data_IF_656636799217
#
_entry.id   IF_656636799217
#
_cell.length_a   1.000
_cell.length_b   1.000
_cell.length_c   1.000
_cell.angle_alpha   90.00
_cell.angle_beta   90.00
_cell.angle_gamma   90.00
#
_symmetry.space_group_name_H-M   'P 1'
#
loop_
_entity.id
_entity.type
_entity.pdbx_description
1 polymer ?
#
# COMPACT_ATOMS: atom_id res chain seq x y z
N UNK A 1 -17.64 -29.83 4.50
CA UNK A 1 -16.33 -29.26 5.00
C UNK A 1 -16.00 -27.79 4.30
N UNK A 2 -17.02 -27.23 2.66
CA UNK A 2 -16.76 -26.32 1.90
C UNK A 2 -17.40 -25.23 2.84
N UNK A 3 -18.18 -25.29 3.55
CA UNK A 3 -19.23 -23.93 3.99
C UNK A 3 -18.82 -23.52 5.14
N UNK A 4 -18.22 -24.06 6.23
CA UNK A 4 -17.00 -23.75 7.62
C UNK A 4 -16.12 -22.81 7.15
N UNK A 5 -15.38 -23.00 6.45
CA UNK A 5 -14.47 -22.58 5.29
C UNK A 5 -14.89 -20.91 4.86
N UNK A 6 -15.78 -21.33 4.38
CA UNK A 6 -16.37 -20.12 3.71
C UNK A 6 -16.66 -19.23 4.53
N UNK A 7 -17.43 -19.54 5.89
CA UNK A 7 -18.26 -18.78 6.70
C UNK A 7 -17.17 -17.79 7.65
N UNK A 8 -16.15 -18.88 7.99
CA UNK A 8 -14.76 -18.54 8.56
C UNK A 8 -13.69 -16.80 7.69
N UNK A 9 -13.98 -17.18 6.27
CA UNK A 9 -13.52 -16.26 5.85
C UNK A 9 -14.35 -14.79 5.49
N UNK A 10 -15.97 -15.51 5.47
CA UNK A 10 -16.59 -14.44 5.75
C UNK A 10 -16.68 -13.08 6.72
N UNK A 11 -16.52 -13.98 7.70
CA UNK A 11 -16.34 -13.38 9.09
C UNK A 11 -15.09 -12.68 9.71
N UNK A 12 -13.79 -13.16 8.29
CA UNK A 12 -12.81 -12.47 8.77
C UNK A 12 -12.79 -11.31 7.82
N UNK A 13 -13.17 -11.22 6.79
CA UNK A 13 -13.48 -10.41 6.08
C UNK A 13 -14.45 -9.02 6.72
N UNK A 14 -15.76 -9.64 7.35
CA UNK A 14 -16.29 -8.30 7.40
C UNK A 14 -15.82 -7.74 8.78
N UNK A 15 -15.51 -8.50 9.61
CA UNK A 15 -14.03 -8.22 11.06
C UNK A 15 -12.98 -6.90 10.62
N UNK A 16 -12.46 -7.30 9.71
CA UNK A 16 -11.64 -6.98 8.86
C UNK A 16 -12.37 -5.49 8.23
N UNK A 17 -13.17 -5.12 7.47
CA UNK A 17 -14.06 -4.49 7.10
C UNK A 17 -14.81 -3.32 8.27
N UNK A 18 -15.18 -3.80 9.37
CA UNK A 18 -15.84 -3.17 10.33
C UNK A 18 -14.52 -2.54 11.27
N UNK A 19 -13.18 -2.99 11.42
CA UNK A 19 -12.05 -2.94 11.72
C UNK A 19 -11.40 -1.71 10.96
N UNK A 20 -11.60 -1.81 9.66
CA UNK A 20 -11.25 -0.67 8.64
C UNK A 20 -12.29 0.55 8.85
N UNK A 21 -13.72 0.33 9.05
CA UNK A 21 -14.78 1.77 9.21
C UNK A 21 -14.28 2.66 10.38
N UNK A 22 -13.79 1.79 11.41
CA UNK A 22 -13.50 2.45 12.53
C UNK A 22 -11.36 3.17 12.57
N UNK A 23 -10.51 2.35 12.14
CA UNK A 23 -8.90 2.91 11.07
C UNK A 23 -9.10 3.94 9.93
N UNK A 24 -9.77 3.93 9.49
CA UNK A 24 -10.12 4.80 8.38
C UNK A 24 -10.78 6.12 8.97
N UNK A 25 -11.34 6.47 9.56
CA UNK A 25 -11.36 7.26 10.60
C UNK A 25 -10.43 8.04 11.60
N UNK A 26 -9.05 7.36 11.92
CA UNK A 26 -7.96 7.68 12.67
C UNK A 26 -7.54 8.51 11.44
N UNK A 27 -7.17 8.10 10.44
CA UNK A 27 -6.59 9.16 9.18
C UNK A 27 -6.95 10.15 9.12
N UNK A 28 -8.11 10.67 8.77
CA UNK A 28 -8.79 12.22 8.48
C UNK A 28 -8.64 12.90 9.49
N UNK A 29 -8.51 12.78 10.29
CA UNK A 29 -8.30 14.01 12.07
C UNK A 29 -7.05 14.42 12.14
N UNK A 30 -6.82 15.30 11.09
CA UNK A 30 -5.53 16.07 11.10
C UNK A 30 -5.87 18.26 11.33
N UNK A 31 -6.20 18.51 12.22
CA UNK A 31 -6.83 19.77 12.89
C UNK A 31 -5.67 20.77 12.49
N UNK A 32 -6.37 21.89 12.35
CA UNK A 32 -5.27 22.59 11.93
C UNK A 32 -4.58 23.47 13.40
N UNK A 33 -3.06 23.50 13.20
CA UNK A 33 -2.62 24.04 14.79
C UNK A 33 -2.65 26.09 14.39
N UNK A 34 -3.71 26.29 15.12
CA UNK A 34 -3.71 27.42 15.49
C UNK A 34 -4.17 27.93 16.37
N UNK A 35 -4.16 29.06 17.66
CA UNK A 35 -5.06 29.97 17.97
C UNK A 35 -5.86 29.62 19.36
N UNK A 36 -5.24 29.88 20.15
CA UNK A 36 -6.05 29.66 21.67
C UNK A 36 -7.36 30.32 21.63
N UNK A 37 -8.35 29.47 22.49
CA UNK A 37 -9.41 30.18 23.44
C UNK A 37 -9.64 28.77 23.93
N UNK A 38 -9.51 28.76 25.63
CA UNK A 38 -10.23 27.43 26.37
C UNK A 38 -11.79 27.01 26.28
N UNK A 39 -12.05 25.89 25.21
CA UNK A 39 -13.22 25.51 25.21
C UNK A 39 -13.57 24.34 26.67
N UNK A 40 -15.15 24.42 26.71
CA UNK A 40 -15.36 23.55 27.67
C UNK A 40 -15.40 21.82 27.31
N UNK A 41 -15.10 21.34 28.17
CA UNK A 41 -14.78 20.06 27.64
C UNK A 41 -15.87 18.74 26.85
N UNK A 42 -15.54 19.61 26.09
CA UNK A 42 -15.98 18.90 24.37
C UNK A 42 -15.42 17.27 24.67
N UNK A 43 -16.32 16.38 24.35
CA UNK A 43 -16.25 15.00 24.62
C UNK A 43 -14.84 14.74 23.68
N UNK A 44 -14.22 15.68 22.12
CA UNK A 44 -13.54 15.71 21.65
C UNK A 44 -11.99 15.66 22.41
N UNK A 45 -12.21 16.63 23.36
CA UNK A 45 -10.89 16.66 24.03
C UNK A 45 -10.52 15.87 25.13
N UNK A 46 -11.50 15.50 25.58
CA UNK A 46 -11.35 14.23 26.48
C UNK A 46 -11.10 12.97 26.18
N UNK A 47 -11.61 12.50 24.57
CA UNK A 47 -11.46 11.58 23.91
C UNK A 47 -9.77 11.30 23.41
N UNK A 48 -9.23 12.55 23.41
CA UNK A 48 -7.96 12.91 22.94
C UNK A 48 -7.08 12.47 24.00
N UNK A 49 -7.66 13.08 25.21
CA UNK A 49 -6.94 13.01 26.17
C UNK A 49 -6.86 11.28 27.01
N UNK A 50 -8.32 10.58 26.92
CA UNK A 50 -8.19 9.41 27.08
C UNK A 50 -7.45 8.74 26.42
N UNK A 51 -6.92 8.74 25.06
CA UNK A 51 -6.65 8.23 24.01
C UNK A 51 -4.80 7.88 24.19
N UNK A 52 -4.63 6.02 24.77
CA UNK A 52 -3.03 6.01 24.85
C UNK A 52 -1.99 6.31 23.90
N UNK A 53 -1.73 7.32 24.02
CA UNK A 53 -0.38 7.71 23.54
C UNK A 53 0.84 6.65 23.16
N UNK A 54 0.57 6.88 21.87
CA UNK A 54 1.80 5.27 21.29
C UNK A 54 3.04 6.12 20.62
N UNK A 55 3.98 5.94 20.55
CA UNK A 55 5.17 5.96 20.16
C UNK A 55 4.85 6.34 18.65
N UNK A 56 5.27 7.18 18.01
CA UNK A 56 5.26 7.39 16.49
C UNK A 56 5.72 6.60 15.77
N UNK A 57 5.13 5.74 14.92
CA UNK A 57 5.96 4.77 13.66
C UNK A 57 6.14 5.47 12.96
N UNK A 58 7.45 5.11 12.15
CA UNK A 58 8.20 5.48 11.36
C UNK A 58 7.45 6.04 10.12
N UNK A 59 6.97 4.59 9.79
CA UNK A 59 6.36 4.74 8.53
C UNK A 59 4.91 5.28 8.51
N UNK A 60 4.28 6.09 9.37
CA UNK A 60 2.91 6.97 9.25
C UNK A 60 3.06 7.68 8.27
N UNK A 61 4.16 8.44 8.19
CA UNK A 61 4.47 9.79 6.89
C UNK A 61 4.23 8.48 5.29
N UNK A 62 4.61 7.27 5.28
CA UNK A 62 4.43 6.76 4.33
C UNK A 62 3.08 6.46 3.85
N UNK A 63 2.18 5.79 4.83
CA UNK A 63 0.80 5.61 4.49
C UNK A 63 0.21 7.05 4.70
N UNK A 64 0.72 8.17 4.74
CA UNK A 64 -0.31 9.39 4.83
C UNK A 64 0.15 10.06 3.78
N UNK A 65 0.54 9.88 2.59
CA UNK A 65 1.19 10.38 1.54
C UNK A 65 -0.24 11.31 1.30
N UNK A 66 -0.25 12.45 0.76
CA UNK A 66 -1.77 13.20 0.53
C UNK A 66 -1.74 12.81 -0.98
N UNK A 67 -3.27 12.31 -1.08
CA UNK A 67 -3.93 11.86 -2.67
C UNK A 67 -3.20 10.54 -2.70
N UNK A 68 -3.42 9.97 -1.80
CA UNK A 68 -2.92 8.39 -1.49
C UNK A 68 -4.39 7.85 -2.09
N UNK A 69 -4.96 6.66 -3.00
CA UNK A 69 -5.86 5.89 -2.50
C UNK A 69 -6.32 5.48 -1.68
N UNK A 70 -7.45 5.30 -0.56
CA UNK A 70 -7.99 4.78 0.84
C UNK A 70 -7.70 3.21 0.30
N UNK A 71 -7.76 2.33 -0.88
CA UNK A 71 -7.49 1.27 -0.90
C UNK A 71 -6.19 0.69 -0.85
N UNK A 72 -4.93 1.52 -2.01
CA UNK A 72 -3.67 1.71 -1.09
C UNK A 72 -3.48 1.49 0.01
N UNK A 73 -3.97 2.91 0.66
CA UNK A 73 -3.37 3.46 1.66
C UNK A 73 -3.91 1.78 2.74
N UNK A 74 -4.66 0.94 2.73
CA UNK A 74 -5.12 0.04 3.45
C UNK A 74 -3.78 -0.52 3.19
N UNK A 75 -3.63 -1.01 1.96
CA UNK A 75 -3.01 -2.44 1.81
C UNK A 75 -1.81 -2.04 2.31
N UNK A 76 -1.07 -0.79 1.92
CA UNK A 76 0.12 -0.67 2.45
C UNK A 76 0.42 -0.73 3.72
N UNK A 77 -0.55 -0.32 4.85
CA UNK A 77 -0.41 -0.31 6.23
C UNK A 77 -0.63 -1.93 6.71
N UNK A 78 -1.21 -2.49 6.12
CA UNK A 78 -1.30 -3.83 6.50
C UNK A 78 -0.10 -4.77 6.01
N UNK A 79 0.14 -3.80 4.95
CA UNK A 79 1.77 -4.78 4.45
C UNK A 79 2.98 -4.59 5.25
N UNK A 80 3.06 -2.80 5.81
CA UNK A 80 3.69 -2.18 6.89
C UNK A 80 3.71 -3.46 8.03
N UNK A 81 2.64 -3.78 8.21
CA UNK A 81 2.88 -5.16 9.51
C UNK A 81 2.70 -6.19 9.45
N UNK A 82 3.30 -6.50 8.46
CA UNK A 82 3.24 -7.82 7.99
C UNK A 82 1.71 -8.80 8.36
N UNK A 83 0.73 -7.90 7.84
CA UNK A 83 -0.42 -8.69 8.33
C UNK A 83 -1.59 -8.82 7.71
N UNK A 84 -0.87 -8.80 5.96
CA UNK A 84 -1.36 -9.44 4.79
C UNK A 84 -1.54 -10.68 5.27
N UNK A 85 -2.57 -11.31 4.49
CA UNK A 85 -3.24 -13.34 4.46
C UNK A 85 -2.11 -13.57 3.60
N UNK A 86 -0.74 -14.07 3.42
CA UNK A 86 -0.05 -15.09 2.53
C UNK A 86 -0.55 -15.97 3.53
N UNK A 87 0.00 -17.26 2.32
CA UNK A 87 -0.57 -18.78 2.80
C UNK A 87 0.18 -19.20 4.15
N UNK A 88 0.88 -18.39 4.63
CA UNK A 88 1.80 -19.08 5.65
C UNK A 88 0.56 -18.62 6.76
N UNK A 89 0.09 -18.12 6.82
CA UNK A 89 -1.08 -17.08 7.90
C UNK A 89 -2.10 -17.95 7.97
N UNK A 90 -2.45 -18.53 6.73
CA UNK A 90 -4.20 -18.79 6.41
C UNK A 90 -3.97 -20.53 6.29
N UNK A 91 -3.12 -21.29 6.04
CA UNK A 91 -2.86 -22.26 6.02
C UNK A 91 -2.15 -23.28 6.60
N UNK A 92 -0.92 -22.43 6.94
CA UNK A 92 0.06 -23.41 7.65
C UNK A 92 0.43 -24.60 6.73
N UNK A 93 0.62 -24.32 5.09
CA UNK A 93 1.37 -25.56 4.84
C UNK A 93 2.16 -24.85 3.56
N UNK A 94 2.95 -25.20 3.21
CA UNK A 94 4.18 -24.46 2.33
C UNK A 94 3.43 -24.36 0.65
N UNK A 95 2.88 -23.16 0.22
CA UNK A 95 2.32 -23.12 -1.11
C UNK A 95 3.21 -22.35 -2.02
N UNK A 96 3.26 -22.88 -3.42
CA UNK A 96 3.96 -22.49 -4.33
C UNK A 96 3.60 -20.95 -4.47
N UNK A 97 4.36 -20.11 -5.02
CA UNK A 97 3.94 -19.15 -5.16
C UNK A 97 2.84 -18.79 -7.08
N UNK A 98 1.79 -18.48 -6.40
CA UNK A 98 0.54 -18.28 -8.21
C UNK A 98 1.62 -16.87 -8.61
N UNK A 99 2.46 -16.31 -8.33
CA UNK A 99 2.62 -15.26 -9.24
C UNK A 99 3.44 -15.29 -10.12
N UNK A 100 4.60 -16.40 -9.69
CA UNK A 100 5.73 -17.20 -10.51
C UNK A 100 5.67 -18.34 -10.85
N UNK A 101 4.94 -19.43 -10.68
CA UNK A 101 4.89 -20.85 -10.69
C UNK A 101 6.11 -21.11 -10.65
N UNK A 102 6.97 -21.18 -10.19
CA UNK A 102 8.35 -21.34 -10.29
C UNK A 102 8.95 -22.51 -9.33
N UNK A 103 7.93 -22.91 -8.37
CA UNK A 103 8.45 -23.87 -7.26
C UNK A 103 9.05 -23.49 -5.89
N UNK A 104 8.46 -21.81 -6.30
CA UNK A 104 9.31 -21.13 -4.53
C UNK A 104 8.12 -21.29 -3.25
N UNK A 105 8.29 -21.48 -2.61
CA UNK A 105 7.60 -21.26 -1.35
C UNK A 105 6.80 -19.77 -1.40
N UNK A 106 5.47 -19.66 -1.07
CA UNK A 106 4.68 -18.00 -1.17
C UNK A 106 5.41 -17.24 0.48
N UNK A 107 6.46 -17.15 0.54
CA UNK A 107 6.29 -15.90 1.75
C UNK A 107 6.40 -14.47 1.54
N UNK A 108 6.16 -13.67 2.52
CA UNK A 108 6.32 -12.11 2.45
C UNK A 108 6.98 -11.46 1.41
N UNK A 109 8.55 -12.23 1.65
CA UNK A 109 9.48 -11.20 1.01
C UNK A 109 9.53 -11.87 -0.39
N UNK A 110 9.24 -13.07 -0.91
CA UNK A 110 9.08 -13.87 -1.81
C UNK A 110 7.97 -12.82 -2.62
N UNK A 111 7.10 -12.43 -2.43
CA UNK A 111 5.61 -12.29 -2.68
C UNK A 111 5.99 -10.67 -3.03
N UNK A 112 6.54 -10.04 -2.16
CA UNK A 112 6.37 -8.25 -2.88
C UNK A 112 7.63 -8.34 -3.61
N UNK A 113 8.92 -8.81 -3.05
CA UNK A 113 10.55 -8.36 -3.98
C UNK A 113 10.85 -9.42 -4.55
N UNK A 114 10.97 -10.77 -4.05
CA UNK A 114 12.07 -11.79 -4.30
C UNK A 114 11.33 -13.10 -5.49
N UNK A 115 10.01 -12.59 -6.26
CA UNK A 115 9.33 -13.55 -7.01
C UNK A 115 9.19 -12.65 -8.25
N UNK A 116 9.92 -13.32 -9.18
CA UNK A 116 10.19 -12.86 -10.66
C UNK A 116 9.21 -11.99 -11.05
N UNK A 117 7.98 -12.05 -10.93
CA UNK A 117 6.69 -11.35 -11.31
C UNK A 117 7.08 -9.72 -10.49
N UNK A 118 6.83 -10.14 -9.41
CA UNK A 118 6.53 -8.82 -8.54
C UNK A 118 8.25 -8.04 -8.80
N UNK A 119 9.56 -8.49 -8.65
CA UNK A 119 10.46 -7.63 -9.22
C UNK A 119 10.55 -7.60 -10.42
N UNK A 120 10.04 -8.03 -11.37
CA UNK A 120 9.71 -7.38 -12.77
C UNK A 120 8.73 -5.66 -12.58
N UNK A 121 7.58 -5.73 -11.74
CA UNK A 121 6.77 -4.71 -11.58
C UNK A 121 7.40 -3.65 -11.07
N UNK A 122 8.44 -4.00 -10.12
CA UNK A 122 9.26 -3.16 -9.06
C UNK A 122 10.17 -2.17 -9.92
N UNK A 123 11.05 -3.00 -10.24
CA UNK A 123 11.96 -2.67 -11.42
C UNK A 123 11.75 -1.53 -13.01
N UNK A 124 10.29 -1.94 -13.45
CA UNK A 124 9.65 -1.15 -14.05
C UNK A 124 9.60 0.05 -14.12
N UNK A 125 8.51 0.22 -12.91
CA UNK A 125 7.55 1.33 -12.70
C UNK A 125 9.41 1.67 -11.30
N UNK A 126 10.10 1.37 -10.95
CA UNK A 126 11.41 2.60 -10.35
C UNK A 126 11.39 2.99 -11.92
N UNK A 127 12.25 2.87 -12.77
CA UNK A 127 12.54 2.91 -14.32
C UNK A 127 12.00 3.69 -14.75
N UNK A 128 10.47 3.54 -14.94
CA UNK A 128 9.78 4.79 -14.99
C UNK A 128 9.64 5.90 -14.49
N UNK A 129 9.62 5.90 -13.20
CA UNK A 129 10.15 7.19 -12.08
C UNK A 129 11.55 7.79 -12.30
N UNK A 130 12.18 7.25 -12.76
CA UNK A 130 13.33 7.46 -12.92
C UNK A 130 15.00 7.26 -11.70
N UNK A 131 13.74 5.88 -11.12
CA UNK A 131 15.24 5.68 -10.21
C UNK A 131 15.75 4.42 -10.50
N UNK A 132 17.03 4.38 -11.53
CA UNK A 132 17.53 3.30 -12.02
C UNK A 132 18.66 2.44 -10.81
N UNK A 133 17.78 2.04 -9.93
CA UNK A 133 18.32 0.78 -8.82
C UNK A 133 17.48 -0.60 -8.98
N UNK A 134 18.89 -1.23 -8.04
CA UNK A 134 17.99 -2.81 -7.43
C UNK A 134 17.06 -2.53 -6.95
N UNK A 135 16.17 -3.45 -6.58
CA UNK A 135 15.19 -3.94 -5.39
C UNK A 135 15.75 -4.48 -4.17
N UNK A 136 16.26 -3.70 -2.91
CA UNK A 136 16.59 -4.52 -2.09
C UNK A 136 15.54 -5.29 -1.63
N UNK A 137 15.78 -5.35 -0.10
CA UNK A 137 14.61 -6.18 1.07
C UNK A 137 13.81 -5.33 1.37
N UNK A 138 12.50 -6.31 2.10
CA UNK A 138 11.42 -5.47 2.40
C UNK A 138 11.66 -3.96 3.34
N UNK A 139 12.87 -4.39 4.21
CA UNK A 139 13.52 -3.80 5.27
C UNK A 139 13.92 -2.26 4.44
N UNK A 140 15.10 -2.85 3.95
CA UNK A 140 15.51 -1.54 2.97
C UNK A 140 14.64 -0.73 1.91
N UNK A 141 13.79 -1.25 1.04
CA UNK A 141 12.78 -0.59 0.28
C UNK A 141 12.20 0.49 1.40
N UNK A 142 11.48 -0.04 2.51
CA UNK A 142 10.46 0.18 3.33
C UNK A 142 11.66 2.05 4.42
N UNK A 143 12.80 1.70 4.50
CA UNK A 143 13.63 2.52 5.22
C UNK A 143 13.86 3.51 3.87
N UNK A 144 14.26 3.23 2.85
CA UNK A 144 14.56 3.94 1.47
C UNK A 144 13.77 5.01 1.26
N UNK A 145 12.23 4.62 1.28
CA UNK A 145 11.25 5.13 1.51
C UNK A 145 10.72 6.50 2.21
N UNK A 146 10.98 5.95 3.47
CA UNK A 146 10.68 6.88 4.92
C UNK A 146 11.46 7.96 4.31
N UNK A 147 12.98 7.48 3.70
CA UNK A 147 14.00 8.18 4.04
C UNK A 147 13.56 9.68 2.53
N UNK A 148 12.75 9.29 1.64
CA UNK A 148 12.78 9.64 0.36
C UNK A 148 11.33 10.92 0.62
N UNK A 149 10.24 10.11 1.71
CA UNK A 149 8.79 10.71 1.69
C UNK A 149 8.97 11.83 2.86
N UNK A 150 9.77 12.41 3.24
CA UNK A 150 10.29 12.92 4.55
C UNK A 150 9.35 14.21 4.20
N UNK A 151 9.24 15.02 3.58
CA UNK A 151 8.53 16.52 2.71
C UNK A 151 7.71 16.09 1.77
N UNK A 152 6.79 16.79 1.91
CA UNK A 152 5.30 17.03 1.16
C UNK A 152 5.65 17.21 -0.40
N UNK A 153 7.05 17.24 -0.98
CA UNK A 153 7.60 17.50 -2.31
C UNK A 153 6.75 16.66 -3.41
N UNK A 154 6.17 17.35 -4.65
CA UNK A 154 5.45 16.71 -5.28
C UNK A 154 5.85 15.40 -5.89
N UNK A 155 7.75 15.02 -6.32
CA UNK A 155 8.26 14.00 -6.62
C UNK A 155 8.37 12.82 -5.10
N UNK A 156 8.43 13.25 -4.16
CA UNK A 156 7.99 12.05 -2.62
C UNK A 156 6.20 12.00 -2.79
N UNK A 157 5.41 12.99 -3.31
CA UNK A 157 4.30 12.58 -3.34
C UNK A 157 4.21 11.35 -4.15
N UNK A 158 4.42 11.34 -5.46
CA UNK A 158 3.90 10.73 -6.67
C UNK A 158 5.08 8.93 -6.36
N UNK A 159 6.36 9.40 -5.89
CA UNK A 159 7.23 8.02 -5.50
C UNK A 159 6.18 7.36 -4.13
N UNK A 160 5.37 8.03 -3.42
CA UNK A 160 5.24 7.19 -2.43
C UNK A 160 3.36 6.76 -2.66
N UNK A 161 3.01 7.34 -3.24
CA UNK A 161 1.79 7.22 -4.35
C UNK A 161 1.90 5.80 -4.99
N UNK A 162 2.95 5.42 -6.07
CA UNK A 162 3.56 4.74 -6.75
C UNK A 162 3.72 3.52 -5.92
N UNK A 163 4.57 3.68 -4.53
CA UNK A 163 4.97 2.96 -4.15
C UNK A 163 4.23 1.51 -3.55
N UNK A 164 2.92 2.64 -3.11
CA UNK A 164 1.17 1.92 -2.50
C UNK A 164 0.91 1.35 -3.41
N UNK A 165 0.69 1.72 -4.94
CA UNK A 165 0.15 1.43 -6.17
C UNK A 165 0.20 0.20 -6.36
N UNK A 166 2.10 -0.12 -6.21
CA UNK A 166 2.94 -1.14 -6.91
C UNK A 166 2.38 -2.42 -5.90
N UNK A 167 2.58 -2.16 -4.61
CA UNK A 167 2.27 -3.41 -3.41
C UNK A 167 0.90 -3.96 -3.65
N UNK A 168 -0.06 -2.47 -3.61
CA UNK A 168 -1.49 -2.69 -3.86
C UNK A 168 -1.56 -3.66 -5.32
N UNK A 169 -1.18 -3.39 -6.40
CA UNK A 169 -1.46 -3.97 -7.83
C UNK A 169 -0.81 -5.56 -7.59
N UNK A 170 0.62 -5.93 -6.90
CA UNK A 170 1.21 -7.46 -6.60
C UNK A 170 -0.18 -8.09 -5.59
N UNK A 171 -0.74 -7.44 -4.64
CA UNK A 171 -1.42 -8.16 -3.94
C UNK A 171 -2.97 -8.54 -4.50
N UNK A 172 -3.22 -7.70 -5.29
CA UNK A 172 -5.44 -7.67 -6.07
C UNK A 172 -4.37 -9.33 -6.99
N UNK A 173 -3.45 -8.81 -7.61
CA UNK A 173 -3.07 -9.85 -8.79
C UNK A 173 -2.87 -11.27 -8.49
N UNK A 174 -2.34 -11.35 -7.05
CA UNK A 174 -2.00 -12.82 -6.38
C UNK A 174 -3.36 -12.98 -6.14
N UNK A 175 -4.53 -12.65 -5.35
CA UNK A 175 -5.51 -12.64 -4.96
C UNK A 175 -6.44 -13.11 -6.31
N UNK A 176 -6.73 -12.44 -7.82
CA UNK A 176 -6.83 -13.06 -8.78
C UNK A 176 -6.45 -14.25 -9.21
N UNK A 177 -5.20 -14.27 -9.01
CA UNK A 177 -4.67 -15.84 -9.15
C UNK A 177 -5.16 -16.93 -8.56
N UNK A 178 -5.51 -16.79 -7.08
CA UNK A 178 -5.84 -17.65 -6.25
C UNK A 178 -7.08 -17.83 -6.25
N UNK A 179 -7.87 -16.86 -5.90
CA UNK A 179 -9.36 -17.20 -5.99
C UNK A 179 -10.36 -17.31 -7.21
N UNK A 180 -9.67 -16.64 -8.55
CA UNK A 180 -10.33 -16.53 -9.58
C UNK A 180 -9.55 -17.09 -10.66
N UNK A 181 -8.64 -17.80 -10.55
CA UNK A 181 -7.84 -18.63 -11.47
C UNK A 181 -7.54 -17.58 -12.55
N UNK A 182 -7.46 -16.52 -12.50
CA UNK A 182 -7.37 -15.07 -13.44
C UNK A 182 -5.80 -14.99 -13.02
N UNK A 183 -5.44 -14.94 -14.28
CA UNK A 183 -4.18 -14.22 -15.05
C UNK A 183 -3.70 -12.75 -15.87
N UNK A 184 -3.35 -11.88 -14.59
CA UNK A 184 -3.76 -10.77 -15.51
C UNK A 184 -2.10 -10.02 -16.51
N UNK A 185 -1.96 -9.33 -17.61
CA UNK A 185 -0.48 -9.62 -18.20
C UNK A 185 -0.03 -8.66 -17.39
N UNK A 186 1.25 -8.55 -17.05
CA UNK A 186 2.25 -7.52 -15.90
C UNK A 186 1.87 -6.15 -17.31
N UNK A 187 2.23 -5.93 -18.07
CA UNK A 187 2.22 -5.10 -18.58
C UNK A 187 0.61 -4.29 -18.59
N UNK A 188 -0.77 -5.09 -18.36
CA UNK A 188 -1.29 -4.14 -18.15
C UNK A 188 -1.52 -3.98 -16.85
N UNK A 189 -1.03 -4.43 -15.75
CA UNK A 189 -0.76 -3.97 -14.40
C UNK A 189 0.09 -2.89 -14.47
N UNK A 190 1.18 -2.80 -14.85
CA UNK A 190 1.89 -1.44 -14.88
C UNK A 190 0.89 0.20 -15.42
N UNK A 191 0.50 -0.46 -16.80
CA UNK A 191 -0.49 0.88 -17.46
C UNK A 191 -1.55 0.95 -16.27
N UNK A 192 -2.33 0.51 -15.45
CA UNK A 192 -2.99 0.55 -14.62
C UNK A 192 -2.65 1.73 -13.65
N UNK A 193 -1.29 1.02 -13.37
CA UNK A 193 -0.61 1.96 -11.70
C UNK A 193 0.21 3.42 -12.53
N UNK A 194 0.10 3.41 -14.14
CA UNK A 194 0.40 4.95 -14.43
C UNK A 194 -0.41 5.83 -14.47
N UNK A 195 -1.65 4.61 -15.10
CA UNK A 195 -3.21 5.74 -15.36
C UNK A 195 -3.53 5.92 -13.66
N UNK A 196 -3.58 5.36 -12.87
CA UNK A 196 -3.73 6.13 -11.56
C UNK A 196 -3.22 7.31 -11.14
N UNK A 197 -1.76 6.73 -11.32
CA UNK A 197 -0.63 7.95 -10.94
C UNK A 197 -1.10 9.33 -12.24
N UNK A 198 -1.34 9.27 -13.00
CA UNK A 198 -1.97 10.17 -14.18
C UNK A 198 -3.06 11.09 -13.46
N UNK A 199 -4.25 10.15 -13.27
CA UNK A 199 -5.92 10.02 -12.90
C UNK A 199 -5.16 11.35 -11.49
N UNK A 200 -4.73 10.62 -10.38
CA UNK A 200 -4.48 11.08 -9.43
C UNK A 200 -3.93 12.92 -9.64
N UNK A 201 -2.53 12.73 -10.01
CA UNK A 201 -1.97 13.80 -10.58
C UNK A 201 -2.43 15.37 -11.14
N UNK A 202 -4.14 15.08 -12.07
CA UNK A 202 -4.91 15.68 -12.42
C UNK A 202 -5.00 16.51 -11.12
N UNK A 203 -5.72 16.02 -10.08
CA UNK A 203 -6.33 16.86 -9.02
C UNK A 203 -5.14 17.19 -7.90
N UNK A 204 -3.90 17.24 -8.61
CA UNK A 204 -2.82 17.88 -7.53
C UNK A 204 -2.11 18.55 -8.93
N UNK A 205 -1.68 19.99 -8.94
CA UNK A 205 -1.34 21.08 -9.56
C UNK A 205 -0.13 21.06 -10.01
N UNK A 206 0.44 20.68 -8.76
CA UNK A 206 1.74 20.48 -8.83
C UNK A 206 2.66 19.45 -8.72
N UNK A 207 2.07 18.31 -9.07
CA UNK A 207 2.20 17.28 -9.80
C UNK A 207 2.77 17.09 -11.48
N UNK A 208 1.72 17.51 -12.30
CA UNK A 208 1.79 17.92 -13.12
C UNK A 208 2.98 18.05 -14.22
N UNK A 209 4.35 19.39 -13.80
CA UNK A 209 5.43 19.73 -14.09
C UNK A 209 6.33 18.35 -14.39
N UNK A 210 6.46 17.52 -13.06
CA UNK A 210 6.46 15.77 -13.02
C UNK A 210 6.34 14.83 -13.87
N UNK A 211 4.82 14.85 -13.74
CA UNK A 211 4.07 13.93 -14.47
C UNK A 211 4.35 14.04 -16.22
N UNK A 212 4.57 15.22 -16.54
CA UNK A 212 4.88 16.01 -18.05
C UNK A 212 5.80 15.28 -18.58
N UNK A 213 6.86 14.73 -17.73
CA UNK A 213 8.09 13.79 -18.15
C UNK A 213 8.01 12.72 -18.15
N UNK A 214 6.89 12.00 -17.57
CA UNK A 214 6.82 10.42 -17.81
C UNK A 214 5.77 10.28 -18.71
N UNK A 215 5.83 10.81 -20.33
CA UNK A 215 5.26 10.89 -21.17
C UNK A 215 4.49 9.15 -21.79
N UNK A 216 5.97 7.89 -21.67
CA UNK A 216 5.70 7.42 -21.79
C UNK A 216 4.91 6.11 -20.77
N UNK A 217 4.09 5.16 -20.93
CA UNK A 217 4.18 4.15 -20.29
C UNK A 217 5.06 3.27 -19.85
N UNK A 218 5.13 2.71 -18.72
CA UNK A 218 6.09 1.84 -18.18
C UNK A 218 6.17 0.84 -19.14
N UNK A 219 6.79 0.23 -20.42
CA UNK A 219 7.26 -0.86 -20.90
C UNK A 219 8.42 -2.16 -19.76
#
# INVERSE_FOLDING_TARGET
MSCLAQDMQDNNLKLSIESLHLQVNFLYDAGPTGGRRKPEASIKNNYVTLRPQYPQVEWKRLVQVKGMMPRHQFILWMTLQRKLSTVDRVLKVDANCVLCNTGHIENFDHLFYACRYSSCVWKTMLNWLGYHRQVGSWEYEVKWMISRVKNSRPRAAILGFCFAAIIYSIWIERNNRWFNAKKGSTTQRLKEIAIQVHIEGQRHINWKPHLDQLIGYPN
#
